data_IF_896477447954
#
_entry.id   IF_896477447954
#
_cell.length_a   1.000
_cell.length_b   1.000
_cell.length_c   1.000
_cell.angle_alpha   90.00
_cell.angle_beta   90.00
_cell.angle_gamma   90.00
#
_symmetry.space_group_name_H-M   'P 1'
#
loop_
_entity.id
_entity.type
_entity.pdbx_description
1 polymer ?
#
# COMPACT_ATOMS: atom_id res chain seq x y z
N UNK A 1 -36.17 -11.74 27.76
CA UNK A 1 -35.67 -12.50 28.91
C UNK A 1 -34.35 -12.91 28.41
N UNK A 2 -34.01 -13.75 28.02
CA UNK A 2 -32.98 -14.83 27.92
C UNK A 2 -31.76 -13.88 27.00
N UNK A 3 -32.44 -13.18 25.93
CA UNK A 3 -30.98 -12.39 25.24
C UNK A 3 -30.27 -11.20 25.90
N UNK A 4 -31.50 -10.75 26.68
CA UNK A 4 -30.60 -9.64 27.57
C UNK A 4 -29.75 -10.35 28.74
N UNK A 5 -29.80 -11.88 28.93
CA UNK A 5 -28.94 -12.53 30.04
C UNK A 5 -27.65 -13.07 29.52
N UNK A 6 -27.49 -12.92 27.99
CA UNK A 6 -26.19 -13.77 27.10
C UNK A 6 -25.70 -12.05 26.69
N UNK A 7 -26.30 -11.00 26.69
CA UNK A 7 -25.53 -9.96 26.92
C UNK A 7 -24.46 -9.06 27.69
N UNK A 8 -25.46 -9.36 29.12
CA UNK A 8 -25.01 -8.98 30.30
C UNK A 8 -23.77 -9.80 30.98
N UNK A 9 -23.83 -11.25 30.78
CA UNK A 9 -22.98 -12.23 31.21
C UNK A 9 -21.76 -12.33 30.06
N UNK A 10 -21.48 -11.51 28.88
CA UNK A 10 -20.59 -11.03 27.85
C UNK A 10 -19.92 -9.54 28.88
N UNK A 11 -21.09 -8.26 29.17
CA UNK A 11 -20.23 -7.65 29.75
C UNK A 11 -19.58 -7.76 30.83
N UNK A 12 -20.07 -8.29 31.66
CA UNK A 12 -19.50 -9.24 33.26
C UNK A 12 -18.04 -10.34 32.50
N UNK A 13 -18.31 -10.83 31.83
CA UNK A 13 -17.22 -11.08 31.20
C UNK A 13 -15.74 -10.67 31.11
N UNK A 14 -16.15 -9.50 30.27
CA UNK A 14 -15.52 -8.26 29.68
C UNK A 14 -14.60 -7.72 30.49
N UNK A 15 -15.04 -7.63 32.00
CA UNK A 15 -14.80 -7.26 32.99
C UNK A 15 -15.05 -5.44 32.92
N UNK A 16 -16.09 -5.16 31.98
CA UNK A 16 -17.13 -3.75 31.53
C UNK A 16 -15.88 -3.31 30.51
N UNK A 17 -15.07 -3.62 30.23
CA UNK A 17 -14.61 -3.16 28.79
C UNK A 17 -14.96 -3.15 27.42
N UNK A 18 -15.44 -2.40 26.34
CA UNK A 18 -16.20 -2.73 25.36
C UNK A 18 -14.82 -2.34 24.69
N UNK A 19 -14.90 -3.45 22.90
CA UNK A 19 -14.70 -3.14 22.27
C UNK A 19 -15.11 -1.44 21.50
N UNK A 20 -14.16 -0.45 21.01
CA UNK A 20 -14.45 0.19 20.71
C UNK A 20 -13.84 0.53 19.05
N UNK A 21 -14.43 1.05 17.62
CA UNK A 21 -14.79 1.37 16.77
C UNK A 21 -13.06 2.06 16.40
N UNK A 22 -12.32 1.84 15.71
CA UNK A 22 -11.55 2.69 15.38
C UNK A 22 -11.69 3.95 15.51
N UNK A 23 -10.73 5.19 15.27
CA UNK A 23 -10.29 6.40 15.23
C UNK A 23 -11.61 6.89 14.04
N UNK A 24 -12.00 7.64 14.21
CA UNK A 24 -12.60 7.96 13.14
C UNK A 24 -11.80 9.00 12.10
N UNK A 25 -12.06 8.53 11.04
CA UNK A 25 -10.66 9.43 9.84
C UNK A 25 -11.31 11.02 8.92
N UNK A 26 -10.14 11.47 9.08
CA UNK A 26 -10.44 12.69 8.78
C UNK A 26 -10.76 12.72 7.20
N UNK A 27 -12.14 13.40 7.13
CA UNK A 27 -13.03 13.10 5.85
C UNK A 27 -12.78 14.42 4.51
N UNK A 28 -12.26 14.60 3.80
CA UNK A 28 -12.04 16.02 2.74
C UNK A 28 -12.87 15.29 1.81
N UNK A 29 -13.91 16.37 1.33
CA UNK A 29 -14.75 16.17 -0.21
C UNK A 29 -14.66 17.42 -1.13
N UNK A 30 -14.56 17.09 -2.40
CA UNK A 30 -14.14 18.14 -3.34
C UNK A 30 -15.39 18.00 -4.55
N UNK A 31 -15.82 18.57 -4.67
CA UNK A 31 -16.75 19.07 -5.61
C UNK A 31 -16.12 19.12 -7.02
N UNK A 32 -16.68 18.63 -8.14
CA UNK A 32 -15.80 18.18 -9.14
C UNK A 32 -17.76 18.37 -10.63
N UNK A 33 -17.07 18.24 -11.94
CA UNK A 33 -18.31 18.02 -12.84
C UNK A 33 -19.12 16.76 -13.00
N UNK A 34 -20.13 16.58 -12.70
CA UNK A 34 -20.84 15.56 -12.73
C UNK A 34 -20.12 14.39 -11.53
N UNK A 35 -19.25 14.49 -10.63
CA UNK A 35 -18.31 14.31 -9.76
C UNK A 35 -18.15 14.86 -8.22
N UNK A 36 -17.77 14.15 -7.26
CA UNK A 36 -17.20 14.24 -5.99
C UNK A 36 -16.13 13.36 -5.74
N UNK A 37 -15.37 14.14 -5.39
CA UNK A 37 -13.96 13.15 -4.59
C UNK A 37 -13.64 13.46 -3.73
N UNK A 38 -13.34 12.36 -2.90
CA UNK A 38 -13.56 11.75 -1.36
C UNK A 38 -11.89 11.94 -0.90
N UNK A 39 -11.36 11.95 0.13
CA UNK A 39 -10.45 11.47 0.54
C UNK A 39 -10.17 11.59 2.02
N UNK A 40 -9.56 10.78 2.55
CA UNK A 40 -9.22 11.04 3.94
C UNK A 40 -8.09 10.47 4.77
N UNK A 41 -7.80 10.38 5.64
CA UNK A 41 -6.32 10.19 6.71
C UNK A 41 -6.43 8.68 7.19
N UNK A 42 -5.41 7.84 7.54
CA UNK A 42 -4.83 6.36 7.44
C UNK A 42 -4.85 6.26 9.25
N UNK A 43 -5.46 7.65 10.12
CA UNK A 43 -5.26 7.51 11.32
C UNK A 43 -6.28 6.33 11.68
N UNK A 44 -7.44 5.54 11.48
CA UNK A 44 -8.35 4.77 12.06
C UNK A 44 -7.25 3.08 12.05
N UNK A 45 -6.18 3.25 10.87
CA UNK A 45 -5.39 1.84 10.80
C UNK A 45 -4.78 1.75 11.88
N UNK A 46 -4.36 3.48 12.69
CA UNK A 46 -3.55 2.81 14.06
C UNK A 46 -3.67 2.80 15.22
N UNK A 47 -5.30 2.38 15.19
CA UNK A 47 -6.02 3.07 16.42
C UNK A 47 -5.81 1.58 17.07
N UNK A 48 -4.90 1.62 18.08
CA UNK A 48 -4.98 0.63 19.26
C UNK A 48 -5.91 0.47 20.19
N UNK A 49 -6.91 -1.02 20.37
CA UNK A 49 -8.03 -1.36 20.85
C UNK A 49 -7.52 -1.43 22.60
N UNK A 50 -7.85 -1.05 23.25
CA UNK A 50 -7.66 -1.75 24.73
C UNK A 50 -8.11 -2.72 25.44
N UNK A 51 -9.58 -3.32 24.55
CA UNK A 51 -10.40 -4.45 24.71
C UNK A 51 -9.00 -5.96 24.14
N UNK A 52 -8.73 -5.35 22.71
CA UNK A 52 -8.31 -6.16 22.18
C UNK A 52 -6.87 -6.34 22.69
N UNK A 53 -6.21 -5.49 22.99
CA UNK A 53 -5.07 -5.78 23.32
C UNK A 53 -3.64 -5.30 21.94
N UNK A 54 -4.47 -5.02 20.93
CA UNK A 54 -4.18 -4.53 19.63
C UNK A 54 -4.39 -3.60 18.56
N UNK A 55 -4.40 -2.87 17.49
CA UNK A 55 -4.77 -2.81 16.24
C UNK A 55 -5.85 -3.86 15.82
N UNK A 56 -6.86 -3.25 15.91
CA UNK A 56 -8.00 -4.34 15.39
C UNK A 56 -8.68 -3.85 13.83
N UNK A 57 -8.71 -2.58 13.08
CA UNK A 57 -8.70 -2.04 11.96
C UNK A 57 -8.70 -3.42 11.15
N UNK A 58 -9.75 -2.98 9.85
CA UNK A 58 -9.66 -4.05 9.09
C UNK A 58 -10.25 -3.15 7.43
N UNK A 59 -11.03 -2.21 7.91
CA UNK A 59 -11.42 -1.55 6.27
C UNK A 59 -11.94 -0.24 6.92
N UNK A 60 -12.41 0.04 5.71
CA UNK A 60 -13.32 1.39 5.37
C UNK A 60 -14.66 1.71 4.41
N UNK A 61 -15.46 2.14 4.87
CA UNK A 61 -16.75 1.80 4.18
C UNK A 61 -17.50 3.45 3.85
N UNK A 62 -17.79 3.84 2.42
CA UNK A 62 -18.00 4.95 1.97
C UNK A 62 -19.81 4.82 1.94
N UNK A 63 -20.43 5.65 2.56
CA UNK A 63 -21.54 6.06 2.17
C UNK A 63 -22.05 7.41 1.31
N UNK A 64 -23.13 7.12 0.97
CA UNK A 64 -23.90 8.77 0.26
C UNK A 64 -25.07 8.44 0.45
N UNK A 65 -25.42 9.74 0.88
CA UNK A 65 -26.84 9.89 1.04
C UNK A 65 -27.53 11.38 0.08
N UNK A 66 -28.62 11.20 -0.09
CA UNK A 66 -29.11 12.87 -0.58
C UNK A 66 -30.05 13.29 0.67
N UNK A 67 -29.79 12.84 2.05
CA UNK A 67 -30.39 13.09 3.14
C UNK A 67 -29.62 12.86 4.48
N UNK A 68 -29.44 13.49 5.69
CA UNK A 68 -28.24 13.93 6.50
C UNK A 68 -28.14 12.60 7.96
N UNK A 69 -29.13 11.67 7.32
CA UNK A 69 -29.28 10.44 8.27
C UNK A 69 -28.64 9.34 7.80
N UNK A 70 -28.54 8.94 6.32
CA UNK A 70 -28.06 7.70 5.72
C UNK A 70 -29.48 6.57 6.01
N UNK A 71 -30.40 7.33 5.96
CA UNK A 71 -31.62 6.53 5.93
C UNK A 71 -31.54 5.13 4.46
N UNK A 72 -31.43 6.27 3.65
CA UNK A 72 -31.17 5.59 1.87
C UNK A 72 -30.35 4.41 1.96
N UNK A 73 -29.75 4.66 2.71
CA UNK A 73 -28.31 3.45 3.03
C UNK A 73 -28.89 2.13 3.90
N UNK A 74 -29.47 2.29 4.64
CA UNK A 74 -29.66 1.65 6.03
C UNK A 74 -30.98 0.48 5.21
N UNK A 75 -30.91 -0.84 4.08
CA UNK A 75 -31.46 -1.72 3.90
C UNK A 75 -31.24 -3.02 3.92
N UNK A 76 -30.46 -2.86 4.81
CA UNK A 76 -29.68 -4.56 5.31
C UNK A 76 -30.72 -4.66 6.34
N UNK A 77 -31.02 -6.24 6.60
CA UNK A 77 -32.33 -6.05 7.78
C UNK A 77 -31.66 -7.78 8.73
N UNK A 78 -32.35 -7.28 9.59
CA UNK A 78 -31.65 -8.54 10.51
C UNK A 78 -32.84 -9.40 10.36
N UNK A 79 -33.10 -10.81 10.57
CA UNK A 79 -33.86 -11.89 10.74
C UNK A 79 -35.09 -11.55 10.79
N UNK A 80 -35.73 -10.45 11.44
CA UNK A 80 -36.98 -9.72 11.94
C UNK A 80 -37.39 -9.16 11.24
N UNK A 81 -36.67 -8.29 9.90
CA UNK A 81 -36.92 -7.52 9.12
C UNK A 81 -36.70 -5.91 9.62
N UNK A 82 -35.89 -6.01 10.56
CA UNK A 82 -35.80 -4.57 11.15
C UNK A 82 -33.88 -4.14 10.59
N UNK A 83 -34.07 -3.09 9.77
CA UNK A 83 -32.55 -2.59 8.86
C UNK A 83 -31.75 -2.25 10.34
N UNK A 84 -30.77 -3.06 10.00
CA UNK A 84 -29.26 -3.15 10.79
C UNK A 84 -28.38 -2.54 10.07
N UNK A 85 -28.03 -3.10 8.70
CA UNK A 85 -26.73 -2.09 7.89
C UNK A 85 -27.22 -1.23 7.69
N UNK A 86 -26.06 -0.68 6.89
CA UNK A 86 -25.86 0.12 5.55
C UNK A 86 -25.53 -0.57 4.51
N UNK A 87 -25.70 -0.21 3.26
CA UNK A 87 -25.23 -0.78 2.15
C UNK A 87 -23.95 0.72 1.46
N UNK A 88 -22.99 0.43 1.45
CA UNK A 88 -22.09 1.26 1.55
C UNK A 88 -21.95 1.58 -0.06
N UNK A 89 -21.30 2.49 -1.07
CA UNK A 89 -21.44 2.77 -2.32
C UNK A 89 -19.90 2.27 -2.49
N UNK A 90 -18.91 2.14 -1.79
CA UNK A 90 -17.40 1.66 -1.77
C UNK A 90 -17.01 0.72 -0.18
N UNK A 91 -16.49 0.21 -0.64
CA UNK A 91 -15.76 -0.84 0.40
C UNK A 91 -14.06 -1.05 0.42
N UNK A 92 -13.16 -0.48 1.41
CA UNK A 92 -11.71 -0.72 1.03
C UNK A 92 -10.83 -1.96 2.33
N UNK A 93 -10.34 -2.73 1.93
CA UNK A 93 -10.27 -3.72 3.13
C UNK A 93 -9.11 -4.16 3.31
N UNK A 94 -8.60 -4.51 4.48
CA UNK A 94 -6.96 -4.98 4.55
C UNK A 94 -7.00 -6.01 3.61
N UNK A 95 -5.62 -6.55 3.12
CA UNK A 95 -4.99 -8.11 2.15
C UNK A 95 -4.56 -8.90 3.02
N UNK A 96 -5.60 -9.27 3.81
CA UNK A 96 -5.01 -10.56 5.35
C UNK A 96 -6.13 -11.40 5.09
N UNK A 97 -6.89 -11.80 4.65
CA UNK A 97 -7.91 -13.00 4.29
C UNK A 97 -8.55 -13.13 5.56
N UNK A 98 -8.89 -11.89 6.10
CA UNK A 98 -10.37 -11.69 6.67
C UNK A 98 -11.76 -11.01 5.74
N UNK A 99 -12.28 -11.70 5.08
CA UNK A 99 -13.45 -11.46 4.24
C UNK A 99 -14.51 -11.99 4.61
N UNK A 100 -15.63 -11.76 3.77
CA UNK A 100 -17.07 -12.27 3.57
C UNK A 100 -17.57 -11.86 4.63
N UNK A 101 -18.22 -12.63 5.02
CA UNK A 101 -19.25 -12.50 6.61
C UNK A 101 -18.69 -13.08 7.42
N UNK A 102 -18.70 -11.81 8.55
CA UNK A 102 -18.43 -12.32 9.58
C UNK A 102 -19.44 -13.11 10.43
N UNK A 103 -19.03 -14.17 10.97
CA UNK A 103 -19.71 -15.38 11.65
C UNK A 103 -20.86 -15.15 12.58
N UNK A 104 -20.09 -14.08 13.46
CA UNK A 104 -21.00 -13.29 14.41
C UNK A 104 -22.08 -12.66 14.13
N UNK A 105 -23.37 -13.21 14.21
CA UNK A 105 -24.62 -11.71 14.14
C UNK A 105 -24.88 -10.68 14.93
N UNK A 106 -25.88 -9.74 14.46
CA UNK A 106 -26.46 -8.92 15.02
C UNK A 106 -28.05 -9.35 14.66
N UNK A 107 -28.83 -10.27 15.99
CA UNK A 107 -30.19 -10.28 15.20
C UNK A 107 -30.41 -10.90 14.19
N UNK A 108 -29.61 -11.96 13.96
CA UNK A 108 -29.61 -12.56 12.18
C UNK A 108 -29.11 -11.72 11.21
N UNK A 109 -28.76 -10.32 11.48
CA UNK A 109 -27.64 -9.90 10.24
C UNK A 109 -26.14 -10.32 10.97
N UNK A 110 -25.98 -10.56 9.27
CA UNK A 110 -24.01 -10.81 9.51
C UNK A 110 -23.81 -9.41 8.90
N UNK A 111 -22.19 -9.32 9.11
CA UNK A 111 -21.34 -7.92 9.06
C UNK A 111 -20.79 -8.56 8.17
N UNK A 112 -20.28 -7.73 6.81
CA UNK A 112 -19.71 -8.23 5.75
C UNK A 112 -18.10 -7.00 5.25
N UNK A 113 -17.36 -7.97 5.69
CA UNK A 113 -15.79 -8.05 6.33
C UNK A 113 -15.34 -7.17 4.76
N UNK A 114 -15.48 -7.45 3.48
CA UNK A 114 -14.68 -7.53 2.26
C UNK A 114 -14.49 -7.94 1.77
N UNK A 115 -13.20 -8.00 0.48
CA UNK A 115 -13.14 -9.15 -0.08
C UNK A 115 -11.56 -8.73 -0.19
N UNK A 116 -10.21 -8.18 0.43
CA UNK A 116 -9.14 -8.59 0.39
C UNK A 116 -8.99 -7.87 -0.57
N UNK A 117 -9.11 -6.16 -1.03
CA UNK A 117 -9.29 -5.41 -1.98
C UNK A 117 -8.36 -4.75 -1.93
N UNK A 118 -7.48 -4.27 -0.76
CA UNK A 118 -6.35 -3.29 -0.52
C UNK A 118 -7.12 -2.07 0.13
N UNK A 119 -6.28 -1.48 1.14
CA UNK A 119 -6.45 -0.06 1.65
C UNK A 119 -6.52 0.90 0.18
N UNK A 120 -7.75 2.05 0.36
CA UNK A 120 -7.13 3.02 -0.40
C UNK A 120 -8.20 4.44 0.39
N UNK A 121 -7.02 5.67 -0.10
CA UNK A 121 -7.42 7.03 1.41
C UNK A 121 -8.20 7.98 -0.07
N UNK A 122 -9.14 7.39 -1.04
CA UNK A 122 -9.34 8.16 -2.16
C UNK A 122 -10.68 7.28 -2.40
N UNK A 123 -11.72 8.18 -3.07
CA UNK A 123 -12.78 7.54 -3.70
C UNK A 123 -13.65 8.95 -4.90
N UNK A 124 -13.98 8.37 -6.24
CA UNK A 124 -14.58 9.59 -6.89
C UNK A 124 -15.99 8.99 -7.29
N UNK A 125 -16.43 9.61 -6.82
CA UNK A 125 -17.95 9.12 -7.21
C UNK A 125 -18.48 10.04 -8.93
N UNK A 126 -18.59 9.13 -9.17
CA UNK A 126 -19.24 9.92 -10.76
C UNK A 126 -20.17 9.50 -11.00
N UNK A 127 -21.25 9.37 -10.40
CA UNK A 127 -22.64 8.63 -10.39
C UNK A 127 -23.61 9.97 -10.10
N UNK A 128 -23.11 11.04 -9.25
CA UNK A 128 -24.04 12.26 -8.71
C UNK A 128 -24.41 13.26 -10.17
N UNK A 129 -25.36 14.46 -9.91
CA UNK A 129 -25.61 15.36 -10.46
C UNK A 129 -24.73 16.83 -9.71
N UNK A 130 -24.96 17.46 -10.89
CA UNK A 130 -24.51 19.03 -10.38
C UNK A 130 -26.25 19.63 -10.09
N UNK A 131 -25.65 20.53 -8.96
CA UNK A 131 -26.40 21.20 -7.84
C UNK A 131 -27.63 20.57 -7.18
N UNK A 132 -26.97 19.23 -7.28
CA UNK A 132 -27.47 17.70 -6.00
C UNK A 132 -26.84 18.19 -4.92
N UNK A 133 -27.29 18.21 -3.72
CA UNK A 133 -26.22 18.67 -2.37
C UNK A 133 -26.49 16.68 -1.95
N UNK A 134 -25.07 16.58 -1.74
CA UNK A 134 -24.78 14.77 -1.06
C UNK A 134 -24.64 15.23 0.01
N UNK A 135 -24.61 14.21 0.90
CA UNK A 135 -24.35 13.73 2.08
C UNK A 135 -23.07 12.45 2.07
N UNK A 136 -22.28 12.85 2.46
CA UNK A 136 -20.89 11.47 2.31
C UNK A 136 -20.56 11.10 3.54
N UNK A 137 -19.90 10.15 4.15
CA UNK A 137 -19.41 9.64 5.12
C UNK A 137 -18.45 8.63 4.38
N UNK A 138 -17.49 8.03 5.66
CA UNK A 138 -16.13 7.45 5.15
C UNK A 138 -15.76 6.65 6.91
N UNK A 139 -16.43 5.62 7.14
CA UNK A 139 -16.64 4.57 7.99
C UNK A 139 -15.30 3.31 8.42
N UNK A 140 -14.78 3.41 9.48
CA UNK A 140 -13.68 2.72 9.60
C UNK A 140 -14.78 1.51 10.20
N UNK A 141 -14.10 0.63 10.27
CA UNK A 141 -14.37 -0.84 10.76
C UNK A 141 -13.47 -1.66 11.60
N UNK A 142 -13.58 -2.42 12.28
CA UNK A 142 -13.03 -3.06 12.88
C UNK A 142 -13.22 -4.73 12.34
N UNK A 143 -12.16 -5.70 13.02
CA UNK A 143 -12.44 -7.31 12.27
C UNK A 143 -13.05 -8.09 13.26
N UNK A 144 -13.57 -7.56 14.55
CA UNK A 144 -14.12 -8.14 15.44
C UNK A 144 -13.51 -8.86 15.95
N UNK A 145 -14.20 -10.00 16.79
CA UNK A 145 -13.36 -11.36 17.59
C UNK A 145 -14.38 -12.47 17.28
N UNK A 146 -13.67 -13.51 16.93
CA UNK A 146 -14.17 -14.82 16.73
C UNK A 146 -13.18 -16.02 17.41
N UNK A 147 -14.11 -17.10 18.57
CA UNK A 147 -13.69 -17.98 18.42
C UNK A 147 -14.55 -18.94 18.28
N UNK A 148 -13.96 -20.54 18.07
CA UNK A 148 -14.49 -21.59 18.07
C UNK A 148 -14.63 -22.25 19.48
N UNK A 149 -16.21 -22.36 20.28
CA UNK A 149 -16.25 -23.26 21.20
C UNK A 149 -16.08 -25.19 21.09
N UNK A 150 -16.04 -25.58 22.37
CA UNK A 150 -16.17 -27.05 21.92
C UNK A 150 -16.97 -27.95 21.25
N UNK A 151 -18.21 -27.47 20.81
CA UNK A 151 -19.03 -27.75 20.32
C UNK A 151 -19.10 -27.33 18.64
N UNK A 152 -18.23 -26.83 18.29
CA UNK A 152 -17.68 -26.49 16.95
C UNK A 152 -18.40 -25.26 17.04
N UNK A 153 -19.02 -24.18 17.53
CA UNK A 153 -19.91 -22.82 17.19
C UNK A 153 -18.75 -22.22 17.44
N UNK A 154 -19.48 -20.72 16.70
CA UNK A 154 -18.91 -19.82 16.51
C UNK A 154 -19.28 -18.44 18.13
N UNK A 155 -18.22 -17.93 18.41
CA UNK A 155 -18.50 -17.53 19.93
C UNK A 155 -17.50 -16.15 19.63
N UNK A 156 -18.27 -15.26 19.89
CA UNK A 156 -17.61 -13.64 19.81
C UNK A 156 -18.27 -12.47 19.71
N UNK A 157 -17.43 -11.29 19.40
CA UNK A 157 -17.95 -9.66 19.08
C UNK A 157 -17.77 -10.13 17.73
N UNK A 158 -19.34 -9.02 16.77
CA UNK A 158 -19.28 -8.85 16.28
C UNK A 158 -18.75 -7.46 15.26
N UNK A 159 -17.72 -7.03 14.24
CA UNK A 159 -17.39 -5.95 14.19
C UNK A 159 -18.39 -4.63 14.37
N UNK A 160 -17.29 -3.52 14.83
CA UNK A 160 -17.74 -2.25 14.64
C UNK A 160 -17.39 -1.07 13.61
N UNK A 161 -18.19 -0.25 13.05
CA UNK A 161 -18.18 0.61 12.55
C UNK A 161 -17.93 1.73 13.25
N UNK A 162 -17.37 2.78 12.70
CA UNK A 162 -17.68 4.47 13.45
C UNK A 162 -18.56 5.04 13.24
N UNK A 163 -19.18 6.07 13.79
CA UNK A 163 -20.46 6.68 13.70
C UNK A 163 -20.23 7.49 13.07
N UNK A 164 -21.22 8.06 12.15
CA UNK A 164 -20.85 8.91 10.78
C UNK A 164 -22.43 10.11 11.02
N UNK A 165 -22.26 11.12 11.78
CA UNK A 165 -23.03 11.97 12.09
C UNK A 165 -23.09 13.33 11.47
N UNK A 166 -24.79 13.30 11.25
CA UNK A 166 -24.45 14.69 10.55
C UNK A 166 -25.67 15.31 11.47
N UNK A 167 -25.60 16.34 11.91
CA UNK A 167 -26.37 17.56 12.78
C UNK A 167 -26.79 18.43 12.26
N UNK A 168 -28.05 18.11 11.95
CA UNK A 168 -28.91 19.50 11.81
C UNK A 168 -29.94 20.03 12.59
N UNK A 169 -29.32 21.61 12.90
CA UNK A 169 -30.06 22.29 13.37
C UNK A 169 -32.03 22.49 13.15
N UNK A 170 -32.70 23.16 13.78
CA UNK A 170 -33.83 23.74 13.59
C UNK A 170 -33.96 24.47 12.15
N UNK A 171 -32.90 25.30 12.10
CA UNK A 171 -32.75 26.21 10.50
C UNK A 171 -32.63 25.01 9.16
N UNK A 172 -32.55 23.98 9.41
CA UNK A 172 -31.99 23.35 8.11
C UNK A 172 -30.21 22.89 7.96
N UNK A 173 -29.77 23.90 8.60
CA UNK A 173 -28.29 23.63 8.47
C UNK A 173 -27.56 22.43 8.94
N UNK A 174 -26.71 21.80 8.52
CA UNK A 174 -26.41 20.23 8.39
C UNK A 174 -25.04 20.99 8.54
N UNK A 175 -24.24 20.46 10.13
CA UNK A 175 -22.75 20.54 10.61
C UNK A 175 -22.27 18.77 10.35
N UNK A 176 -21.58 19.12 9.35
CA UNK A 176 -20.47 17.54 9.36
C UNK A 176 -19.61 17.25 10.54
N UNK A 177 -19.45 16.39 11.10
CA UNK A 177 -18.62 15.28 11.81
C UNK A 177 -17.12 15.63 10.74
N UNK A 178 -16.11 15.23 11.54
CA UNK A 178 -14.74 14.96 11.08
C UNK A 178 -14.30 13.63 9.81
N UNK A 179 -15.93 12.72 10.23
CA UNK A 179 -15.46 11.82 9.05
C UNK A 179 -16.78 11.79 7.72
N UNK A 180 -17.29 13.18 8.14
CA UNK A 180 -18.51 13.54 7.35
C UNK A 180 -18.73 14.51 6.39
N UNK A 181 -18.81 14.65 4.80
CA UNK A 181 -19.17 16.04 4.49
C UNK A 181 -20.81 16.22 3.64
N UNK A 182 -20.67 17.53 3.56
CA UNK A 182 -21.84 18.06 2.47
C UNK A 182 -21.46 18.69 1.69
N UNK A 183 -21.83 18.45 0.18
CA UNK A 183 -21.10 18.54 -0.59
C UNK A 183 -22.04 18.98 -2.08
N UNK A 184 -22.16 19.76 -2.88
CA UNK A 184 -22.98 20.18 -4.35
C UNK A 184 -21.80 19.55 -5.55
N UNK A 185 -21.70 19.08 -6.38
CA UNK A 185 -20.97 19.49 -7.50
C UNK A 185 -21.88 20.06 -8.23
N UNK A 186 -20.10 20.69 -8.71
CA UNK A 186 -21.07 22.23 -9.88
C UNK A 186 -19.98 21.67 -11.20
N UNK A 187 -20.58 22.44 -12.31
CA UNK A 187 -19.68 23.23 -13.46
C UNK A 187 -18.87 23.68 -13.34
N UNK A 188 -17.27 23.37 -13.55
CA UNK A 188 -16.45 24.90 -13.57
C UNK A 188 -16.71 25.97 -13.96
N UNK A 189 -16.24 26.96 -13.35
CA UNK A 189 -16.11 28.55 -14.07
C UNK A 189 -15.82 28.81 -15.48
N UNK A 190 -16.65 29.37 -16.32
CA UNK A 190 -15.90 29.33 -17.83
C UNK A 190 -14.35 30.09 -17.45
N UNK A 191 -13.82 29.35 -18.31
CA UNK A 191 -12.49 30.03 -18.88
C UNK A 191 -11.41 29.11 -18.06
N UNK A 192 -12.22 28.46 -16.90
CA UNK A 192 -11.16 27.35 -15.60
C UNK A 192 -10.00 26.48 -16.23
N UNK A 193 -8.76 27.01 -15.85
CA UNK A 193 -7.80 25.48 -16.76
C UNK A 193 -7.47 24.60 -15.51
N UNK A 194 -8.02 23.10 -15.74
CA UNK A 194 -7.14 22.71 -15.04
C UNK A 194 -5.66 22.55 -14.70
N UNK A 195 -5.27 22.12 -13.45
CA UNK A 195 -4.30 21.90 -13.17
C UNK A 195 -3.56 21.01 -14.14
N UNK A 196 -2.07 20.88 -14.15
CA UNK A 196 -1.86 20.11 -15.63
C UNK A 196 -0.25 19.35 -14.92
N UNK A 197 -0.05 18.30 -15.02
CA UNK A 197 1.22 17.81 -15.07
C UNK A 197 2.22 17.76 -16.31
N UNK A 198 3.47 19.14 -16.08
CA UNK A 198 3.95 18.85 -17.12
C UNK A 198 4.93 17.77 -17.65
N UNK A 199 5.56 16.99 -16.83
CA UNK A 199 6.70 16.37 -16.91
C UNK A 199 6.68 15.26 -15.81
N UNK A 200 7.01 13.90 -16.03
CA UNK A 200 7.34 13.36 -15.30
C UNK A 200 8.33 12.03 -15.26
N UNK A 201 9.22 12.55 -14.70
CA UNK A 201 10.50 11.64 -15.03
C UNK A 201 11.04 10.71 -13.91
N UNK A 202 11.27 9.80 -13.61
CA UNK A 202 11.97 8.43 -12.87
C UNK A 202 13.54 7.89 -12.91
N UNK A 203 14.12 7.99 -12.51
CA UNK A 203 15.55 7.32 -12.58
C UNK A 203 15.91 6.37 -11.07
N UNK A 204 17.06 5.45 -11.18
CA UNK A 204 17.17 4.49 -10.30
C UNK A 204 16.82 3.43 -10.55
N UNK A 205 17.44 2.02 -9.90
CA UNK A 205 17.34 0.80 -10.22
C UNK A 205 15.99 0.23 -9.58
N UNK A 206 14.81 0.91 -9.10
CA UNK A 206 13.66 0.29 -9.00
C UNK A 206 12.47 -0.20 -9.94
N UNK A 207 12.43 -1.40 -9.92
CA UNK A 207 10.80 -1.96 -11.26
C UNK A 207 9.74 -1.50 -10.80
N UNK A 208 9.15 -0.60 -9.68
CA UNK A 208 8.13 -0.48 -9.66
C UNK A 208 8.05 0.76 -10.20
N UNK A 209 6.16 0.86 -10.31
CA UNK A 209 5.54 1.67 -10.80
C UNK A 209 4.94 2.55 -10.23
N UNK A 210 5.15 4.12 -10.51
CA UNK A 210 4.83 5.28 -9.82
C UNK A 210 3.66 5.54 -10.77
N UNK A 211 2.22 6.10 -10.57
CA UNK A 211 1.49 7.38 -11.30
C UNK A 211 1.19 7.97 -10.23
N UNK A 212 0.50 9.55 -10.64
CA UNK A 212 0.31 10.63 -9.66
C UNK A 212 -0.72 11.00 -10.50
N UNK A 213 -1.53 11.32 -9.09
CA UNK A 213 -3.11 11.82 -9.36
C UNK A 213 -3.30 13.00 -8.55
N UNK A 214 -3.93 13.98 -9.57
CA UNK A 214 -4.69 15.69 -8.80
C UNK A 214 -6.17 15.52 -8.10
N UNK A 215 -6.05 14.89 -7.00
CA UNK A 215 -7.56 14.77 -6.31
C UNK A 215 -8.22 16.43 -5.91
N UNK A 216 -6.97 16.91 -5.30
CA UNK A 216 -7.97 18.59 -5.21
C UNK A 216 -7.06 19.57 -6.23
N UNK A 217 -7.85 19.91 -6.81
CA UNK A 217 -7.19 20.69 -7.68
C UNK A 217 -6.74 22.35 -7.44
N UNK A 218 -7.52 22.82 -6.48
CA UNK A 218 -7.29 24.01 -5.62
C UNK A 218 -6.14 24.27 -4.89
N UNK A 219 -5.83 22.80 -4.15
CA UNK A 219 -4.92 22.88 -3.57
C UNK A 219 -3.36 23.01 -3.94
N UNK A 220 -3.69 22.73 -6.00
CA UNK A 220 -2.36 22.88 -6.55
C UNK A 220 -1.45 23.65 -7.05
N UNK A 221 -0.29 23.98 -6.52
CA UNK A 221 -0.25 25.24 -6.45
C UNK A 221 1.21 25.74 -7.78
N UNK A 222 1.01 26.90 -8.43
CA UNK A 222 1.70 26.75 -9.92
C UNK A 222 3.10 26.61 -9.71
N UNK A 223 3.63 26.08 -11.22
CA UNK A 223 5.54 25.62 -11.32
C UNK A 223 5.89 25.83 -9.76
N UNK A 224 5.22 24.18 -9.41
CA UNK A 224 6.17 23.51 -8.43
C UNK A 224 6.41 22.39 -8.98
N UNK A 225 7.95 21.92 -8.25
CA UNK A 225 8.29 20.85 -9.10
C UNK A 225 8.28 19.78 -7.44
N UNK A 226 8.01 18.77 -7.73
CA UNK A 226 8.01 17.45 -6.51
C UNK A 226 9.02 16.49 -6.77
N UNK A 227 9.31 16.26 -5.97
CA UNK A 227 10.66 14.65 -5.80
C UNK A 227 9.87 13.43 -5.01
N UNK A 228 9.46 12.82 -5.65
CA UNK A 228 9.35 11.24 -4.96
C UNK A 228 10.49 10.54 -4.49
N UNK A 229 11.24 10.63 -3.53
CA UNK A 229 12.51 10.03 -3.22
C UNK A 229 12.35 8.34 -2.19
N UNK A 230 12.82 7.69 -3.55
CA UNK A 230 12.81 5.77 -2.31
C UNK A 230 14.18 5.70 -1.67
N UNK A 231 14.22 5.35 -0.22
CA UNK A 231 15.12 5.30 -0.01
C UNK A 231 15.08 3.66 1.35
N UNK A 232 16.16 2.57 1.35
CA UNK A 232 16.12 1.67 2.15
C UNK A 232 17.84 1.79 2.72
N UNK A 233 17.79 0.61 3.22
CA UNK A 233 18.80 0.70 4.19
C UNK A 233 19.81 -0.54 4.14
N UNK A 234 19.45 -1.76 3.08
CA UNK A 234 19.99 -3.13 3.37
C UNK A 234 20.87 -3.02 2.57
N UNK A 235 21.85 -4.21 2.98
CA UNK A 235 23.28 -3.64 1.91
C UNK A 235 23.46 -3.83 0.63
N UNK A 236 22.42 -4.94 0.52
CA UNK A 236 22.22 -5.34 -1.33
C UNK A 236 20.81 -5.02 -1.90
N UNK A 237 20.84 -3.82 -1.31
CA UNK A 237 19.53 -2.89 -2.33
C UNK A 237 17.70 -4.17 -2.42
N UNK A 238 17.82 -4.71 -1.58
CA UNK A 238 16.81 -5.93 -1.55
C UNK A 238 15.75 -5.88 0.25
N UNK A 239 15.74 -4.33 0.60
CA UNK A 239 14.95 -4.86 1.78
C UNK A 239 13.02 -4.60 0.78
N UNK A 240 12.40 -5.75 2.20
CA UNK A 240 11.41 -6.03 1.51
C UNK A 240 10.10 -4.54 2.14
N UNK A 241 10.67 -3.80 3.06
CA UNK A 241 9.67 -2.43 2.95
C UNK A 241 10.67 -1.72 3.00
N UNK A 242 10.70 -1.03 1.78
CA UNK A 242 11.49 0.40 1.40
C UNK A 242 10.91 1.57 2.50
N UNK A 243 11.61 2.83 2.19
CA UNK A 243 10.81 4.16 2.50
C UNK A 243 10.69 4.83 1.37
N UNK A 244 10.20 5.86 1.44
CA UNK A 244 9.71 7.30 0.59
C UNK A 244 9.42 8.11 1.46
N UNK A 245 9.80 9.41 0.41
CA UNK A 245 9.58 10.78 0.71
C UNK A 245 9.26 11.63 -0.43
N UNK A 246 7.74 12.35 -0.11
CA UNK A 246 7.59 13.46 -0.80
C UNK A 246 7.91 14.99 -0.71
N UNK A 247 8.80 15.77 -1.40
CA UNK A 247 9.40 16.55 -1.19
C UNK A 247 9.13 18.11 -2.02
N UNK A 248 8.42 18.67 -2.03
CA UNK A 248 8.36 20.02 -2.83
C UNK A 248 9.57 20.73 -2.69
N UNK A 249 10.61 20.70 -4.07
CA UNK A 249 11.51 20.98 -4.11
C UNK A 249 11.58 22.93 -4.27
N UNK A 250 10.80 23.41 -4.94
CA UNK A 250 10.45 24.50 -5.23
C UNK A 250 10.42 25.34 -4.08
N UNK A 251 9.69 24.58 -2.79
CA UNK A 251 9.40 25.13 -1.79
C UNK A 251 10.46 25.06 -0.52
N UNK A 252 11.20 23.83 -0.49
CA UNK A 252 11.99 23.04 0.26
C UNK A 252 11.17 22.68 1.49
N UNK A 253 9.95 22.34 0.55
CA UNK A 253 9.06 21.45 2.39
C UNK A 253 9.15 19.96 2.36
N UNK A 254 8.90 19.13 3.20
CA UNK A 254 8.65 17.57 2.90
C UNK A 254 7.61 17.38 3.43
N UNK A 255 6.62 16.95 2.11
CA UNK A 255 5.03 16.89 2.60
C UNK A 255 4.92 15.39 3.50
N UNK A 256 5.84 14.45 2.99
CA UNK A 256 5.64 13.34 3.92
C UNK A 256 7.03 12.64 3.77
N UNK A 257 7.21 12.03 5.04
CA UNK A 257 8.55 12.09 5.61
C UNK A 257 8.87 10.71 5.62
N UNK A 258 9.91 10.08 4.81
CA UNK A 258 10.16 8.30 5.33
C UNK A 258 9.09 7.32 5.56
N UNK A 259 7.92 7.71 5.08
CA UNK A 259 6.70 6.52 5.15
C UNK A 259 7.21 5.28 4.39
N UNK A 260 6.51 4.27 5.05
CA UNK A 260 7.45 3.21 4.70
C UNK A 260 6.18 2.41 3.72
N UNK A 261 6.88 1.27 2.55
CA UNK A 261 6.56 0.90 1.31
C UNK A 261 5.44 -0.35 1.81
N UNK A 262 4.62 -0.25 2.17
CA UNK A 262 3.90 -1.58 3.29
C UNK A 262 3.20 -2.13 2.27
N UNK A 263 3.32 -3.52 1.46
CA UNK A 263 2.42 -4.39 0.87
C UNK A 263 2.29 -3.76 -0.42
N UNK A 264 2.39 -4.34 -1.67
CA UNK A 264 2.48 -4.49 -3.28
C UNK A 264 1.87 -3.37 -3.76
N UNK A 265 1.14 -2.33 -2.89
CA UNK A 265 0.33 -1.30 -3.67
C UNK A 265 0.35 -0.28 -2.56
N UNK A 266 0.93 0.50 -2.77
CA UNK A 266 -0.02 2.13 -1.86
C UNK A 266 -0.54 2.57 -2.19
N UNK A 267 -1.15 4.15 -2.10
CA UNK A 267 -1.96 5.04 -1.75
C UNK A 267 -1.12 6.36 -0.90
N UNK A 268 -0.49 7.52 -1.74
CA UNK A 268 0.02 7.96 -0.30
C UNK A 268 -1.46 9.20 0.13
N UNK A 269 -1.11 10.15 1.33
CA UNK A 269 -1.52 10.59 1.69
C UNK A 269 -1.91 12.00 0.53
N UNK A 270 -2.98 12.83 0.55
CA UNK A 270 -2.80 14.04 -0.19
C UNK A 270 -2.64 15.03 0.06
N UNK A 271 -1.20 15.55 -0.87
CA UNK A 271 -0.53 16.43 -0.50
C UNK A 271 -0.76 17.80 -1.37
N UNK A 272 -0.62 18.86 -1.01
CA UNK A 272 -0.95 20.25 -2.38
C UNK A 272 -1.78 19.62 -3.26
N UNK A 273 -3.01 19.08 -3.10
CA UNK A 273 -3.96 18.78 -4.14
C UNK A 273 -3.39 17.31 -5.13
N UNK A 274 -2.56 16.69 -4.66
CA UNK A 274 -1.71 15.38 -5.07
C UNK A 274 -1.72 14.56 -4.54
N UNK A 275 -2.04 12.86 -5.08
CA UNK A 275 -1.95 12.00 -4.31
C UNK A 275 -0.87 10.91 -5.30
N UNK A 276 -0.16 9.79 -5.12
CA UNK A 276 0.70 8.98 -5.58
C UNK A 276 0.39 7.61 -5.18
N UNK A 277 -0.18 6.74 -6.32
CA UNK A 277 -0.13 5.54 -6.19
C UNK A 277 1.32 4.64 -6.92
N UNK A 278 1.96 4.14 -5.95
CA UNK A 278 3.27 3.60 -5.99
C UNK A 278 2.59 2.32 -5.74
N UNK A 279 2.89 1.22 -6.73
CA UNK A 279 3.03 -0.26 -6.81
C UNK A 279 4.35 -0.92 -6.84
N UNK A 280 5.26 -1.72 -6.08
CA UNK A 280 5.89 -2.25 -5.97
C UNK A 280 6.43 -4.07 -5.89
N UNK A 281 6.97 -4.62 -6.18
CA UNK A 281 6.86 -6.09 -6.50
C UNK A 281 7.31 -6.32 -4.93
N UNK A 282 6.88 -7.49 -4.42
CA UNK A 282 6.92 -7.48 -2.86
C UNK A 282 7.95 -8.48 -2.98
N UNK A 283 9.03 -9.47 -3.50
CA UNK A 283 9.63 -10.11 -3.97
C UNK A 283 11.23 -9.82 -4.99
N UNK A 284 12.42 -9.35 -4.36
CA UNK A 284 13.21 -9.92 -4.98
C UNK A 284 13.90 -10.92 -5.76
N UNK A 285 13.30 -11.09 -6.86
CA UNK A 285 13.71 -12.40 -7.62
C UNK A 285 14.73 -12.07 -9.37
N UNK A 286 14.94 -13.26 -9.56
CA UNK A 286 15.46 -13.24 -10.88
C UNK A 286 14.38 -12.20 -12.13
N UNK A 287 14.77 -11.28 -13.53
CA UNK A 287 14.39 -10.78 -14.09
C UNK A 287 14.74 -11.80 -15.22
N UNK A 288 14.52 -12.61 -15.90
CA UNK A 288 14.96 -13.33 -16.87
C UNK A 288 15.14 -12.57 -18.24
N UNK A 289 13.85 -11.35 -18.41
CA UNK A 289 13.57 -10.64 -19.54
C UNK A 289 14.56 -9.82 -19.93
N UNK A 290 14.95 -9.22 -18.41
CA UNK A 290 15.49 -8.01 -18.37
C UNK A 290 17.39 -7.89 -17.98
N UNK A 291 17.44 -9.27 -17.65
CA UNK A 291 19.28 -9.58 -16.78
C UNK A 291 19.34 -10.49 -18.54
N UNK A 292 20.32 -9.28 -19.02
CA UNK A 292 20.90 -9.67 -20.44
C UNK A 292 21.89 -8.40 -20.54
N UNK A 293 22.69 -8.44 -21.23
CA UNK A 293 23.77 -7.82 -21.85
C UNK A 293 23.32 -6.50 -22.74
N UNK A 294 23.33 -4.87 -21.78
CA UNK A 294 22.77 -4.15 -22.19
C UNK A 294 23.38 -3.42 -23.13
N UNK A 295 24.46 -3.59 -23.19
CA UNK A 295 25.88 -3.13 -24.51
C UNK A 295 26.95 -3.53 -24.02
N UNK A 296 27.98 -3.45 -25.57
CA UNK A 296 29.03 -4.00 -25.40
C UNK A 296 28.67 -4.93 -27.02
N UNK A 297 30.21 -5.90 -26.73
CA UNK A 297 30.18 -6.87 -28.47
C UNK A 297 30.62 -7.76 -27.53
N UNK A 298 29.80 -8.84 -26.64
CA UNK A 298 30.13 -9.71 -26.35
C UNK A 298 28.94 -10.59 -26.99
N UNK A 299 29.94 -11.86 -27.59
CA UNK A 299 28.96 -13.19 -28.19
C UNK A 299 28.81 -14.33 -27.34
N UNK A 300 28.97 -13.78 -25.86
CA UNK A 300 28.53 -14.88 -24.54
C UNK A 300 27.18 -14.94 -24.51
N UNK A 301 26.49 -16.06 -24.30
CA UNK A 301 24.62 -15.81 -23.40
C UNK A 301 25.31 -15.86 -22.18
N UNK A 302 24.62 -14.94 -21.56
CA UNK A 302 24.63 -14.70 -20.15
C UNK A 302 23.30 -15.73 -19.90
N UNK A 303 24.15 -16.35 -18.64
CA UNK A 303 23.01 -17.36 -18.21
C UNK A 303 22.80 -16.63 -16.79
N UNK A 304 21.69 -15.88 -16.41
CA UNK A 304 21.29 -15.21 -15.00
C UNK A 304 20.79 -16.59 -14.40
N UNK A 305 21.73 -16.71 -12.63
CA UNK A 305 21.16 -17.53 -12.11
C UNK A 305 22.52 -18.38 -12.00
N UNK A 306 22.34 -19.58 -10.57
CA UNK A 306 23.02 -20.56 -10.57
C UNK A 306 23.61 -21.91 -11.26
N UNK A 307 24.41 -21.93 -12.04
CA UNK A 307 25.17 -23.11 -12.25
C UNK A 307 24.56 -24.14 -11.47
N UNK A 308 24.04 -25.11 -11.94
CA UNK A 308 22.94 -26.15 -11.10
C UNK A 308 24.05 -27.08 -10.36
N UNK A 309 25.22 -27.45 -11.25
CA UNK A 309 27.11 -27.93 -10.72
C UNK A 309 26.78 -27.46 -9.66
N UNK A 310 26.70 -26.68 -8.62
CA UNK A 310 27.48 -25.73 -7.92
C UNK A 310 26.50 -24.93 -7.16
N UNK A 311 25.47 -25.19 -7.77
CA UNK A 311 24.18 -24.45 -6.54
C UNK A 311 23.99 -25.21 -5.26
N UNK A 312 23.82 -26.12 -4.85
CA UNK A 312 23.99 -26.41 -4.05
C UNK A 312 25.21 -26.11 -2.68
N UNK A 313 26.47 -26.08 -3.17
CA UNK A 313 27.47 -25.76 -2.51
C UNK A 313 27.03 -24.48 -1.70
N UNK A 314 26.47 -23.09 -2.57
CA UNK A 314 26.38 -21.59 -2.58
C UNK A 314 25.10 -21.24 -1.94
N UNK A 315 23.46 -22.28 -1.59
CA UNK A 315 22.39 -21.86 -1.26
C UNK A 315 22.29 -21.05 0.18
N UNK A 316 23.28 -21.28 1.06
CA UNK A 316 23.17 -20.47 2.18
C UNK A 316 24.14 -19.16 2.12
N UNK A 317 24.63 -19.21 1.15
CA UNK A 317 25.55 -17.77 0.98
C UNK A 317 24.63 -17.11 -0.80
N UNK A 318 23.17 -17.31 -0.43
CA UNK A 318 22.87 -16.82 -2.02
C UNK A 318 22.36 -15.49 -1.19
N UNK A 319 22.19 -14.31 -2.17
CA UNK A 319 21.81 -13.25 -1.63
C UNK A 319 21.01 -12.35 -2.74
N UNK A 320 20.26 -12.51 -2.79
CA UNK A 320 19.05 -11.23 -4.06
C UNK A 320 19.75 -9.90 -4.21
N UNK A 321 20.86 -9.84 -5.26
CA UNK A 321 21.44 -8.68 -5.49
C UNK A 321 21.07 -7.72 -6.68
N UNK A 322 20.13 -7.16 -7.02
CA UNK A 322 19.49 -6.28 -8.14
C UNK A 322 20.75 -5.42 -8.22
N UNK A 323 21.46 -5.56 -9.10
CA UNK A 323 22.50 -4.56 -9.25
C UNK A 323 22.68 -4.89 -10.75
N UNK A 324 23.60 -3.79 -11.64
CA UNK A 324 23.73 -3.76 -12.73
C UNK A 324 25.23 -3.72 -13.13
N UNK A 325 26.05 -4.81 -13.90
CA UNK A 325 27.45 -4.82 -13.61
C UNK A 325 27.98 -4.16 -14.83
N UNK A 326 29.63 -3.94 -15.28
CA UNK A 326 30.03 -3.72 -16.26
C UNK A 326 31.11 -5.31 -16.47
N UNK A 327 31.65 -5.76 -17.35
CA UNK A 327 32.58 -6.77 -16.87
C UNK A 327 33.32 -6.32 -18.43
N UNK A 328 34.77 -6.25 -18.27
CA UNK A 328 35.82 -5.89 -19.03
C UNK A 328 36.57 -7.49 -19.10
N UNK A 329 37.05 -7.55 -19.90
CA UNK A 329 37.77 -9.18 -20.24
C UNK A 329 38.96 -7.80 -20.76
N UNK A 330 40.60 -8.36 -20.28
CA UNK A 330 41.71 -7.73 -20.45
C UNK A 330 42.54 -8.44 -20.95
N UNK A 331 43.78 -7.84 -20.88
CA UNK A 331 44.95 -8.81 -21.27
C UNK A 331 45.94 -9.92 -20.38
N UNK A 332 46.15 -11.07 -19.92
CA UNK A 332 46.66 -12.04 -19.37
C UNK A 332 47.37 -11.32 -17.91
N UNK A 333 46.49 -11.54 -17.15
CA UNK A 333 47.56 -11.38 -15.48
C UNK A 333 47.44 -9.93 -15.09
N UNK A 334 46.23 -8.76 -16.21
CA UNK A 334 45.59 -7.57 -15.85
C UNK A 334 44.37 -7.57 -15.60
N UNK A 335 43.32 -8.60 -15.18
CA UNK A 335 42.57 -8.29 -14.44
C UNK A 335 42.22 -8.45 -12.89
N UNK A 336 41.10 -8.75 -11.99
CA UNK A 336 41.45 -8.41 -10.67
C UNK A 336 41.16 -9.78 -10.08
N UNK A 337 41.94 -10.13 -8.95
CA UNK A 337 42.19 -11.53 -8.16
C UNK A 337 40.87 -12.06 -7.90
N UNK A 338 40.86 -12.97 -7.95
CA UNK A 338 39.52 -13.90 -8.15
C UNK A 338 39.23 -14.42 -6.43
N UNK A 339 37.57 -14.61 -6.08
CA UNK A 339 37.72 -14.99 -4.52
C UNK A 339 37.41 -16.35 -4.24
N UNK A 340 38.42 -17.04 -3.79
CA UNK A 340 38.64 -18.26 -3.53
C UNK A 340 37.11 -19.11 -3.43
N UNK A 341 36.95 -19.89 -4.79
CA UNK A 341 35.51 -20.54 -4.41
C UNK A 341 35.43 -21.65 -3.12
N UNK A 342 36.01 -22.13 -2.28
CA UNK A 342 36.27 -23.09 -1.06
C UNK A 342 37.07 -22.75 -0.43
N UNK A 343 37.00 -23.08 0.90
CA UNK A 343 38.30 -23.14 2.11
C UNK A 343 39.54 -23.80 1.67
N UNK A 344 39.65 -24.52 0.46
CA UNK A 344 40.54 -25.29 0.47
C UNK A 344 41.12 -24.80 -1.33
N UNK A 345 41.08 -23.72 -2.11
CA UNK A 345 41.40 -23.21 -3.44
C UNK A 345 41.72 -22.13 -3.14
N UNK A 346 42.96 -21.75 -3.72
CA UNK A 346 43.52 -20.02 -3.76
C UNK A 346 42.97 -19.30 -4.82
N UNK A 347 42.79 -18.05 -4.36
CA UNK A 347 42.78 -16.55 -5.35
C UNK A 347 42.91 -17.11 -7.01
N UNK A 348 42.73 -16.96 -7.96
CA UNK A 348 43.37 -16.73 -9.10
C UNK A 348 43.62 -15.27 -9.96
N UNK A 349 44.43 -15.00 -10.30
CA UNK A 349 45.07 -13.52 -11.06
C UNK A 349 44.41 -13.96 -12.52
N UNK A 350 42.99 -13.12 -12.36
CA UNK A 350 42.45 -13.67 -13.77
C UNK A 350 42.56 -12.49 -14.77
N UNK A 351 42.12 -12.71 -16.05
CA UNK A 351 41.73 -11.39 -17.05
C UNK A 351 40.54 -10.60 -16.85
N UNK A 352 40.06 -10.63 -15.81
CA UNK A 352 38.34 -10.05 -15.80
C UNK A 352 38.68 -8.97 -14.72
N UNK A 353 37.80 -7.84 -15.07
CA UNK A 353 37.75 -6.83 -14.00
C UNK A 353 36.16 -7.00 -14.06
N UNK A 354 35.70 -6.82 -12.87
CA UNK A 354 33.94 -6.76 -12.47
C UNK A 354 34.01 -5.18 -11.97
N UNK A 355 33.22 -4.24 -12.48
CA UNK A 355 32.75 -3.10 -12.03
C UNK A 355 31.68 -3.13 -11.47
N UNK A 356 30.69 -2.53 -10.46
CA UNK A 356 29.33 -2.89 -10.14
C UNK A 356 28.96 -0.73 -10.34
N UNK A 357 27.93 -1.59 -11.49
CA UNK A 357 27.52 0.19 -11.60
C UNK A 357 26.37 0.92 -10.51
N UNK A 358 25.98 0.02 -9.96
CA UNK A 358 24.93 0.45 -9.68
C UNK A 358 25.53 1.03 -7.89
N UNK A 359 26.50 0.15 -7.35
CA UNK A 359 27.41 0.86 -6.16
C UNK A 359 28.06 1.79 -6.61
N UNK A 360 28.56 2.03 -7.95
CA UNK A 360 29.92 2.60 -8.00
C UNK A 360 31.22 2.05 -7.87
N UNK A 361 31.22 1.06 -7.15
CA UNK A 361 32.31 0.01 -6.90
C UNK A 361 33.08 -0.72 -8.03
N UNK A 362 34.14 -0.35 -8.28
CA UNK A 362 35.26 0.08 -9.90
C UNK A 362 35.73 -1.90 -9.65
N UNK A 363 35.57 -1.89 -8.58
CA UNK A 363 36.85 -3.79 -8.27
C UNK A 363 35.59 -4.95 -7.38
N UNK A 364 34.87 -5.40 -7.80
CA UNK A 364 33.73 -6.51 -7.34
C UNK A 364 34.17 -7.04 -6.86
N UNK A 365 34.07 -8.40 -6.23
CA UNK A 365 34.68 -9.17 -5.77
C UNK A 365 33.47 -10.43 -6.42
N UNK A 366 34.47 -11.03 -7.34
CA UNK A 366 34.08 -13.18 -7.72
C UNK A 366 34.43 -14.14 -7.72
N UNK A 367 33.90 -15.17 -8.15
CA UNK A 367 34.49 -16.18 -8.15
C UNK A 367 34.81 -16.95 -9.48
N UNK A 368 35.97 -17.08 -9.92
CA UNK A 368 36.40 -17.60 -11.04
C UNK A 368 37.04 -19.12 -10.81
N UNK A 369 36.35 -19.94 -11.99
CA UNK A 369 36.45 -21.29 -11.96
C UNK A 369 37.23 -21.55 -13.31
N UNK A 370 38.62 -21.75 -12.81
CA UNK A 370 39.33 -22.30 -14.38
C UNK A 370 39.73 -23.47 -14.65
N UNK A 371 39.11 -23.95 -15.72
CA UNK A 371 39.11 -25.77 -15.89
C UNK A 371 40.56 -25.91 -16.73
N UNK A 372 40.89 -25.15 -17.41
CA UNK A 372 41.82 -25.53 -17.83
C UNK A 372 43.23 -25.19 -17.84
N UNK A 373 43.18 -24.00 -16.46
CA UNK A 373 44.46 -23.58 -15.51
C UNK A 373 45.13 -22.55 -16.47
N UNK A 374 44.77 -22.00 -17.73
CA UNK A 374 45.53 -20.77 -18.26
C UNK A 374 45.47 -19.36 -18.00
N UNK A 375 43.83 -18.87 -16.66
CA UNK A 375 44.14 -17.63 -16.20
C UNK A 375 42.77 -17.24 -16.74
N UNK A 376 42.48 -16.96 -18.02
CA UNK A 376 41.74 -16.94 -18.90
C UNK A 376 40.27 -17.38 -18.85
N UNK A 377 39.21 -15.96 -18.83
CA UNK A 377 38.17 -15.91 -19.45
C UNK A 377 37.97 -16.30 -20.55
N UNK A 378 37.68 -17.88 -21.35
CA UNK A 378 37.57 -18.50 -22.31
C UNK A 378 37.04 -19.54 -22.79
N UNK A 379 36.78 -20.45 -23.75
CA UNK A 379 36.10 -21.07 -24.69
C UNK A 379 36.57 -22.79 -23.42
N UNK A 380 37.18 -22.17 -22.85
CA UNK A 380 37.97 -23.85 -22.05
C UNK A 380 39.32 -24.45 -23.35
#
# INVERSE_FOLDING_TARGET
LFRRKKTVQQIYNANYRFAKPPEKPILKAIPGDGKVTLFWDDRAEKTFDAFYQRVNFEGYRIYRSTEPNFIENKIITDAFGKATYRDPIAQYDLVDNEKGLHPIDVNGALFYLGNDTGLKHSFVDSTVQNGQTYYYAVSAYDKGFTTINIEGSFEGIPPSETTTILKQDINGIVTSDINTAVITPTAPAAGYVPPQIQSFQGSGPGTGKVSLTILDPDSVKNFRTYRLKFSENSIYHNAEIPQYSLINISSNDTLINNAKLIGGSIQTAVKNGITIDIKNDTTVSIDFDNSKWINGNSNYIVQVGFDSRFQAAYQGRRIFYPADFEIQITEPGMGDLSYPSSTFSQPIQSNIIIKNITDGNDHQQFIFRDENKNTLFDDG
#
